data_IF_833301326174
#
_entry.id   IF_833301326174
#
_cell.length_a   1.000
_cell.length_b   1.000
_cell.length_c   1.000
_cell.angle_alpha   90.00
_cell.angle_beta   90.00
_cell.angle_gamma   90.00
#
_symmetry.space_group_name_H-M   'P 1'
#
loop_
_entity.id
_entity.type
_entity.pdbx_description
1 polymer ?
#
# COMPACT_ATOMS: atom_id res chain seq x y z
N UNK A 1 -2.55 -11.40 -17.81
CA UNK A 1 -1.30 -11.71 -18.72
C UNK A 1 -1.12 -12.74 -19.39
N UNK A 2 -0.67 -13.10 -20.81
CA UNK A 2 -0.55 -14.01 -21.62
C UNK A 2 0.68 -14.16 -21.84
N UNK A 3 1.33 -13.49 -22.10
CA UNK A 3 3.44 -13.62 -22.05
C UNK A 3 3.66 -12.84 -20.82
N UNK A 4 4.47 -13.72 -19.76
CA UNK A 4 4.81 -13.36 -18.53
C UNK A 4 5.86 -12.09 -18.86
N UNK A 5 6.96 -12.83 -19.62
CA UNK A 5 8.17 -12.09 -19.34
C UNK A 5 8.28 -10.62 -20.36
N UNK A 6 7.17 -10.60 -21.00
CA UNK A 6 7.47 -9.08 -21.62
C UNK A 6 6.31 -8.43 -21.23
N UNK A 7 4.74 -8.90 -21.03
CA UNK A 7 3.79 -8.36 -20.58
C UNK A 7 4.39 -7.38 -18.94
N UNK A 8 5.46 -8.37 -17.93
CA UNK A 8 5.22 -8.12 -16.75
C UNK A 8 6.00 -6.55 -16.74
N UNK A 9 6.61 -6.64 -17.30
CA UNK A 9 7.65 -4.86 -17.20
C UNK A 9 6.89 -3.97 -18.11
N UNK A 10 6.05 -4.73 -19.16
CA UNK A 10 5.36 -3.42 -19.99
C UNK A 10 4.09 -3.09 -18.63
N UNK A 11 3.56 -3.54 -18.55
CA UNK A 11 2.25 -3.28 -17.51
C UNK A 11 3.03 -2.25 -16.33
N UNK A 12 4.03 -3.02 -15.73
CA UNK A 12 4.94 -1.83 -14.82
C UNK A 12 5.27 -0.62 -14.91
N UNK A 13 6.19 -0.18 -16.09
CA UNK A 13 6.28 0.79 -16.70
C UNK A 13 4.93 1.70 -16.86
N UNK A 14 4.38 0.92 -17.73
CA UNK A 14 2.78 2.34 -17.91
C UNK A 14 1.91 2.11 -17.35
N UNK A 15 1.84 1.72 -16.37
CA UNK A 15 0.99 1.56 -15.10
C UNK A 15 1.64 2.86 -13.97
N UNK A 16 2.96 2.75 -13.71
CA UNK A 16 3.92 3.56 -13.37
C UNK A 16 3.77 5.10 -14.01
N UNK A 17 4.21 5.44 -15.03
CA UNK A 17 4.23 6.90 -15.48
C UNK A 17 2.46 7.23 -16.01
N UNK A 18 1.75 6.24 -15.54
CA UNK A 18 0.15 6.82 -15.94
C UNK A 18 -0.37 7.52 -14.21
N UNK A 19 0.25 6.84 -13.25
CA UNK A 19 0.08 6.99 -12.18
C UNK A 19 1.07 8.41 -11.91
N UNK A 20 2.32 8.37 -11.87
CA UNK A 20 2.88 9.55 -11.99
C UNK A 20 2.16 10.86 -12.39
N UNK A 21 1.72 10.76 -14.03
CA UNK A 21 1.08 11.84 -14.79
C UNK A 21 -0.39 12.34 -13.94
N UNK A 22 -1.51 11.11 -13.80
CA UNK A 22 -2.26 12.16 -12.43
C UNK A 22 -2.13 12.08 -11.36
N UNK A 23 -1.26 12.00 -10.65
CA UNK A 23 -0.53 12.71 -9.09
C UNK A 23 -0.35 13.73 -9.90
N UNK A 24 0.76 14.22 -10.46
CA UNK A 24 1.04 15.71 -10.98
C UNK A 24 0.04 16.24 -11.14
N UNK A 25 -1.14 15.71 -11.90
CA UNK A 25 -2.30 16.57 -12.43
C UNK A 25 -3.28 17.14 -11.14
N UNK A 26 -3.19 15.98 -10.39
CA UNK A 26 -3.72 15.98 -9.20
C UNK A 26 -3.28 17.16 -7.95
N UNK A 27 -1.97 17.25 -7.93
CA UNK A 27 -1.51 18.27 -7.03
C UNK A 27 -1.43 19.81 -7.84
N UNK A 28 -1.35 19.90 -8.69
CA UNK A 28 -1.17 21.37 -9.84
C UNK A 28 -2.62 21.87 -9.63
N UNK A 29 -3.93 21.10 -10.01
CA UNK A 29 -5.67 21.23 -9.18
C UNK A 29 -5.64 22.00 -8.46
N UNK A 30 -4.69 21.31 -6.94
CA UNK A 30 -4.82 21.55 -5.71
C UNK A 30 -4.02 22.99 -5.92
N UNK A 31 -2.87 23.02 -6.07
CA UNK A 31 -2.84 24.62 -6.02
C UNK A 31 -2.65 26.06 -6.80
N UNK A 32 -4.16 25.43 -8.17
CA UNK A 32 -4.70 26.04 -8.39
C UNK A 32 -5.46 26.44 -7.79
N UNK A 33 -6.51 25.95 -6.82
CA UNK A 33 -7.61 26.22 -6.24
C UNK A 33 -7.84 26.47 -4.72
N UNK A 34 -6.82 25.85 -3.81
CA UNK A 34 -6.37 26.44 -2.54
C UNK A 34 -5.20 27.10 -2.28
N UNK A 35 -5.32 27.87 -1.35
CA UNK A 35 -4.00 28.46 -0.81
C UNK A 35 -2.83 27.99 -0.12
N UNK A 36 -1.84 28.17 -0.54
CA UNK A 36 -1.01 27.31 -0.15
C UNK A 36 -0.90 26.99 1.73
N UNK A 37 -0.97 27.80 2.57
CA UNK A 37 -1.28 27.59 3.95
C UNK A 37 -2.40 26.60 4.49
N UNK A 38 -3.21 26.38 3.66
CA UNK A 38 -4.47 25.28 4.05
C UNK A 38 -3.53 24.53 3.09
N UNK A 39 -2.63 23.59 2.32
CA UNK A 39 -2.59 22.55 1.83
C UNK A 39 -1.69 22.38 2.99
N UNK A 40 -0.51 23.18 3.50
CA UNK A 40 0.47 22.83 4.42
C UNK A 40 -0.44 21.92 6.01
N UNK A 41 -1.11 22.88 5.95
CA UNK A 41 -1.98 22.28 8.07
C UNK A 41 -3.19 21.64 7.89
N UNK A 42 -3.66 20.89 6.16
CA UNK A 42 -5.08 20.08 5.92
C UNK A 42 -4.34 18.47 6.09
N UNK A 43 -4.77 17.90 6.90
CA UNK A 43 -5.16 15.82 6.86
C UNK A 43 -5.61 15.92 5.48
N UNK A 44 -6.71 16.64 5.09
CA UNK A 44 -7.55 16.26 4.30
C UNK A 44 -7.51 16.91 3.05
N UNK A 45 -6.96 16.92 2.35
CA UNK A 45 -6.52 18.54 0.88
C UNK A 45 -8.10 18.26 0.38
N UNK A 46 -8.49 17.19 -0.39
CA UNK A 46 -9.38 16.65 -0.92
C UNK A 46 -11.02 16.82 -0.66
N UNK A 47 -11.25 16.75 0.70
CA UNK A 47 -12.76 17.54 1.47
C UNK A 47 -12.32 19.13 1.19
N UNK A 48 -11.07 19.74 1.33
CA UNK A 48 -10.95 21.29 1.28
C UNK A 48 -10.91 21.85 -0.32
N UNK A 49 -10.57 20.97 -1.36
CA UNK A 49 -10.61 21.02 -2.56
C UNK A 49 -12.23 20.91 -3.05
N UNK A 50 -13.03 20.24 -2.75
CA UNK A 50 -14.17 20.08 -2.41
C UNK A 50 -15.14 20.79 -2.03
N UNK A 51 -14.75 21.70 -1.05
CA UNK A 51 -15.46 22.98 -0.25
C UNK A 51 -14.84 24.23 -1.43
N UNK A 52 -13.88 24.21 -1.82
CA UNK A 52 -13.27 25.32 -2.44
C UNK A 52 -14.26 25.84 -4.26
N UNK A 53 -14.21 24.58 -4.26
CA UNK A 53 -15.75 24.55 -5.47
C UNK A 53 -16.54 24.61 -5.76
N UNK A 54 -17.31 23.31 -4.66
CA UNK A 54 -18.48 23.43 -4.94
C UNK A 54 -19.46 23.95 -3.42
N UNK A 55 -19.09 24.52 -2.46
CA UNK A 55 -19.16 24.58 -1.51
C UNK A 55 -19.30 23.43 -0.13
N UNK A 56 -20.15 23.43 0.55
CA UNK A 56 -20.61 22.70 1.64
C UNK A 56 -20.75 21.25 1.15
N UNK A 57 -21.78 21.22 -0.10
CA UNK A 57 -22.19 19.70 -0.74
C UNK A 57 -21.43 19.22 -1.33
N UNK A 58 -20.53 19.90 -2.06
CA UNK A 58 -18.81 19.06 -2.56
C UNK A 58 -18.05 18.70 -1.68
N UNK A 59 -17.92 19.24 -0.39
CA UNK A 59 -17.35 18.51 0.24
C UNK A 59 -17.69 17.38 0.38
N UNK A 60 -18.80 16.91 1.06
CA UNK A 60 -19.35 15.90 1.44
C UNK A 60 -19.81 15.00 0.00
N UNK A 61 -19.71 15.31 -1.06
CA UNK A 61 -19.50 14.49 -2.13
C UNK A 61 -17.75 13.78 -2.21
N UNK A 62 -16.97 14.98 -2.24
CA UNK A 62 -15.84 14.68 -2.11
C UNK A 62 -15.30 13.71 -0.67
N UNK A 63 -15.74 13.84 0.36
CA UNK A 63 -15.51 13.02 1.35
C UNK A 63 -15.91 11.51 1.18
N UNK A 64 -16.93 11.44 0.73
CA UNK A 64 -17.88 10.11 0.72
C UNK A 64 -16.66 8.94 -0.65
N UNK A 65 -16.70 10.21 -1.80
CA UNK A 65 -16.26 9.39 -2.57
C UNK A 65 -14.66 8.88 -2.22
N UNK A 66 -13.60 9.69 -1.60
CA UNK A 66 -12.44 9.56 -1.03
C UNK A 66 -12.78 7.85 0.34
N UNK A 67 -13.74 8.26 1.00
CA UNK A 67 -14.12 7.74 2.02
C UNK A 67 -14.38 5.99 1.47
N UNK A 68 -14.91 5.97 0.19
CA UNK A 68 -15.20 4.79 -0.25
C UNK A 68 -13.90 3.96 -1.18
N UNK A 69 -13.31 5.11 -1.85
CA UNK A 69 -11.90 4.60 -2.11
C UNK A 69 -10.83 4.28 -0.91
N UNK A 70 -10.86 4.46 0.21
CA UNK A 70 -10.12 4.29 1.51
C UNK A 70 -10.56 2.62 2.25
N UNK A 71 -11.58 2.70 2.14
CA UNK A 71 -12.46 1.38 2.43
C UNK A 71 -11.90 -0.01 1.33
N UNK A 72 -12.32 0.35 0.14
CA UNK A 72 -11.77 -0.81 -0.98
C UNK A 72 -10.32 -1.16 -0.60
N UNK A 73 -9.36 -0.23 -0.83
CA UNK A 73 -7.88 0.23 -0.48
C UNK A 73 -7.42 -0.81 0.91
N UNK A 74 -8.29 -0.51 1.97
CA UNK A 74 -8.09 -1.10 3.10
C UNK A 74 -9.07 -2.57 3.24
N UNK A 75 -9.68 -2.93 2.67
CA UNK A 75 -10.43 -4.39 2.22
C UNK A 75 -9.21 -5.19 1.16
N UNK A 76 -8.85 -4.75 0.43
CA UNK A 76 -7.62 -5.42 -0.84
C UNK A 76 -6.72 -6.09 0.38
N UNK A 77 -6.10 -4.15 0.86
CA UNK A 77 -4.71 -4.49 1.79
C UNK A 77 -4.97 -5.84 2.68
N UNK A 78 -5.99 -5.94 3.56
CA UNK A 78 -6.45 -7.33 4.22
C UNK A 78 -6.67 -8.42 4.02
N UNK A 79 -6.59 -8.52 2.57
CA UNK A 79 -6.63 -9.84 2.39
C UNK A 79 -5.41 -10.44 1.78
N UNK A 80 -4.31 -9.22 1.41
CA UNK A 80 -3.17 -9.48 0.67
C UNK A 80 -1.60 -9.90 1.97
N UNK A 81 -2.53 -9.12 3.15
CA UNK A 81 -2.13 -9.22 4.23
C UNK A 81 -2.04 -10.49 5.42
N UNK A 82 -3.13 -10.97 5.13
CA UNK A 82 -3.90 -12.38 6.17
C UNK A 82 -3.09 -13.47 5.19
N UNK A 83 -2.64 -13.33 4.09
CA UNK A 83 -1.87 -14.51 3.24
C UNK A 83 -0.74 -14.31 3.29
N UNK A 84 0.28 -13.42 3.65
CA UNK A 84 1.53 -12.98 4.14
C UNK A 84 1.40 -13.94 5.71
N UNK A 85 0.85 -13.61 6.37
CA UNK A 85 0.75 -14.04 7.43
C UNK A 85 1.00 -15.69 7.69
N UNK A 86 -0.53 -15.86 6.62
CA UNK A 86 -0.50 -17.32 6.18
C UNK A 86 0.37 -18.14 6.05
N UNK A 87 1.40 -17.64 5.15
CA UNK A 87 2.33 -18.04 4.78
C UNK A 87 3.15 -18.29 5.71
N UNK A 88 3.77 -16.97 6.42
CA UNK A 88 4.71 -16.88 7.68
C UNK A 88 4.48 -17.93 8.11
N UNK A 89 2.92 -18.35 8.68
CA UNK A 89 2.97 -19.31 9.74
C UNK A 89 2.84 -20.95 9.18
N UNK A 90 3.14 -20.98 8.11
CA UNK A 90 3.57 -22.18 7.16
C UNK A 90 4.98 -22.20 7.86
N UNK A 91 5.68 -21.33 7.49
CA UNK A 91 7.07 -21.70 7.51
C UNK A 91 7.90 -21.44 8.88
N UNK A 92 6.59 -21.83 9.89
CA UNK A 92 7.06 -22.17 11.05
C UNK A 92 7.61 -20.79 12.36
N UNK A 93 7.41 -19.66 10.96
CA UNK A 93 7.97 -17.88 11.94
C UNK A 93 7.06 -17.57 12.82
N UNK A 94 5.47 -18.01 12.52
CA UNK A 94 4.68 -17.60 13.43
C UNK A 94 3.78 -18.85 14.44
N UNK A 95 3.05 -18.64 15.26
CA UNK A 95 2.67 -19.99 15.95
C UNK A 95 1.74 -20.48 15.12
N UNK A 96 1.22 -22.17 15.12
CA UNK A 96 1.00 -22.81 13.97
C UNK A 96 -0.89 -22.81 13.87
N UNK A 97 -1.09 -21.55 15.35
CA UNK A 97 -3.05 -21.51 15.09
C UNK A 97 -2.95 -20.51 14.11
N UNK A 98 -2.35 -19.62 14.00
CA UNK A 98 -2.28 -18.74 12.65
C UNK A 98 -2.16 -19.45 11.15
N UNK A 99 -1.79 -20.13 11.30
CA UNK A 99 -1.13 -20.87 9.78
C UNK A 99 -2.41 -21.80 9.55
N UNK A 100 -3.42 -21.95 10.68
CA UNK A 100 -4.81 -22.64 9.58
C UNK A 100 -6.04 -22.03 9.14
N UNK A 101 -6.15 -23.01 8.53
CA UNK A 101 -7.56 -22.04 7.65
C UNK A 101 -8.73 -21.99 8.28
N UNK A 102 -9.48 -21.89 8.41
CA UNK A 102 -11.18 -22.36 9.29
C UNK A 102 -11.59 -23.37 7.78
N UNK A 103 -12.19 -24.29 8.23
CA UNK A 103 -12.64 -25.49 7.34
C UNK A 103 -13.85 -25.16 6.62
N UNK A 104 -14.60 -24.22 6.32
CA UNK A 104 -16.26 -23.71 5.68
C UNK A 104 -15.46 -22.71 4.86
N UNK A 105 -15.15 -21.41 5.23
CA UNK A 105 -14.45 -20.56 4.38
C UNK A 105 -13.37 -20.06 3.95
N UNK A 106 -12.86 -21.16 4.16
CA UNK A 106 -11.19 -21.55 3.74
C UNK A 106 -10.40 -19.94 3.75
N UNK A 107 -10.72 -19.22 4.58
CA UNK A 107 -10.43 -18.02 4.99
C UNK A 107 -8.87 -18.09 6.27
N UNK A 108 -8.16 -17.18 6.18
CA UNK A 108 -7.32 -17.61 7.34
C UNK A 108 -7.81 -16.50 8.73
N UNK A 109 -9.17 -16.87 9.29
CA UNK A 109 -9.64 -15.94 10.21
C UNK A 109 -8.52 -15.79 11.83
N UNK A 110 -7.95 -16.22 11.92
CA UNK A 110 -6.91 -16.21 12.70
C UNK A 110 -5.64 -14.91 12.27
N UNK A 111 -5.57 -14.94 11.43
CA UNK A 111 -4.25 -13.92 10.61
C UNK A 111 -5.21 -12.79 10.68
N UNK A 112 -6.58 -12.93 9.85
CA UNK A 112 -7.34 -11.33 10.03
C UNK A 112 -7.14 -10.30 11.53
N UNK A 113 -7.70 -11.45 12.48
CA UNK A 113 -7.48 -10.90 13.66
C UNK A 113 -6.40 -10.38 14.41
N UNK A 114 -5.49 -11.32 14.35
CA UNK A 114 -3.96 -11.02 14.86
C UNK A 114 -4.02 -9.74 13.60
N UNK A 115 -4.22 -9.38 12.68
CA UNK A 115 -4.09 -8.07 11.90
C UNK A 115 -4.98 -6.75 12.46
N UNK A 116 -6.11 -7.07 13.09
CA UNK A 116 -7.00 -5.91 13.55
C UNK A 116 -6.84 -5.67 14.35
N UNK A 117 -5.66 -6.37 15.55
CA UNK A 117 -5.36 -6.27 17.24
C UNK A 117 -4.16 -5.58 16.49
N UNK A 118 -3.44 -6.06 15.56
CA UNK A 118 -2.02 -4.82 16.12
C UNK A 118 -2.50 -3.42 15.23
N UNK A 119 -3.42 -3.83 14.05
CA UNK A 119 -4.08 -2.23 13.74
C UNK A 119 -4.18 -1.57 14.60
N UNK A 120 -5.32 -1.91 15.32
CA UNK A 120 -6.09 -1.16 16.58
C UNK A 120 -5.06 -0.77 17.32
N UNK A 121 -4.03 -1.39 18.18
CA UNK A 121 -3.20 -1.34 18.73
C UNK A 121 -1.73 0.04 18.57
N UNK A 122 -1.83 -0.05 16.88
CA UNK A 122 -0.98 1.50 16.33
C UNK A 122 -1.65 2.20 16.32
N UNK A 123 -3.33 2.55 16.25
CA UNK A 123 -4.31 3.12 16.01
C UNK A 123 -3.91 3.85 17.83
N UNK A 124 -4.12 3.37 18.61
CA UNK A 124 -4.03 4.04 19.93
C UNK A 124 -2.97 4.40 20.59
N UNK A 125 -1.49 3.73 20.19
CA UNK A 125 -0.50 4.34 20.14
C UNK A 125 0.24 5.54 19.61
N UNK A 126 -0.22 5.36 18.40
CA UNK A 126 0.73 5.69 16.99
C UNK A 126 1.08 7.44 17.21
N UNK A 127 0.41 8.23 18.02
CA UNK A 127 0.91 9.62 18.65
C UNK A 127 0.46 10.29 17.22
N UNK A 128 -0.15 10.09 16.69
CA UNK A 128 -0.78 11.00 15.30
C UNK A 128 -0.14 10.69 14.20
N UNK A 129 -0.90 10.99 12.85
CA UNK A 129 -1.21 10.54 11.68
C UNK A 129 0.37 10.44 10.88
N UNK A 130 0.99 11.92 11.55
CA UNK A 130 2.63 12.56 10.65
C UNK A 130 3.55 11.22 11.38
N UNK A 131 3.05 10.67 12.41
CA UNK A 131 4.17 10.01 13.39
C UNK A 131 3.96 8.62 12.64
N UNK A 132 3.12 8.07 12.50
CA UNK A 132 2.74 6.46 11.97
C UNK A 132 3.17 6.79 10.37
N UNK A 133 2.88 7.67 9.14
CA UNK A 133 3.62 7.75 8.05
C UNK A 133 5.08 7.49 8.42
N UNK A 134 5.53 8.05 9.02
CA UNK A 134 7.24 8.44 8.99
C UNK A 134 7.52 6.88 9.49
N UNK A 135 6.97 6.70 10.39
CA UNK A 135 7.49 5.11 11.24
C UNK A 135 6.60 4.07 9.82
N UNK A 136 5.74 3.77 9.12
CA UNK A 136 6.20 2.99 7.90
C UNK A 136 6.67 3.47 7.12
N UNK A 137 6.66 4.72 6.33
CA UNK A 137 7.90 5.44 5.71
C UNK A 137 9.64 4.35 6.07
N UNK A 138 9.88 5.00 7.05
CA UNK A 138 11.39 4.74 7.62
C UNK A 138 11.30 2.60 7.67
N UNK A 139 10.42 1.87 8.22
CA UNK A 139 9.97 0.64 7.99
C UNK A 139 10.83 0.59 7.01
N UNK A 140 9.62 0.73 5.98
CA UNK A 140 9.22 -0.08 3.90
C UNK A 140 10.45 0.16 3.55
N UNK A 141 11.23 1.22 3.43
CA UNK A 141 11.97 2.10 2.73
C UNK A 141 13.25 1.02 3.56
N UNK A 142 13.96 0.64 4.74
CA UNK A 142 14.82 -0.14 5.43
C UNK A 142 14.53 -1.56 4.43
N UNK A 143 13.18 -2.21 4.44
CA UNK A 143 12.90 -3.34 3.88
C UNK A 143 13.28 -3.45 2.12
N UNK A 144 12.97 -2.36 1.56
CA UNK A 144 12.64 -2.60 0.34
C UNK A 144 14.53 -2.29 0.19
N UNK A 145 15.35 -1.51 0.94
CA UNK A 145 16.70 -1.54 0.36
C UNK A 145 17.53 -3.09 1.04
N UNK A 146 17.08 -3.28 1.91
CA UNK A 146 17.35 -4.57 2.39
C UNK A 146 17.19 -5.51 0.88
N UNK A 147 16.05 -5.96 0.82
CA UNK A 147 15.40 -6.80 -0.96
C UNK A 147 16.61 -6.38 -1.70
N UNK A 148 17.02 -5.16 -1.95
CA UNK A 148 17.78 -5.04 -2.95
C UNK A 148 19.22 -5.13 -2.86
N UNK A 149 19.70 -5.19 -1.71
CA UNK A 149 20.99 -5.35 -1.45
C UNK A 149 20.80 -6.99 -1.70
N UNK A 150 19.87 -7.77 -1.03
CA UNK A 150 19.39 -9.68 -1.08
C UNK A 150 20.01 -9.83 -2.90
N UNK A 151 18.63 -8.98 -3.83
CA UNK A 151 18.89 -9.64 -4.60
C UNK A 151 20.60 -9.60 -5.27
N UNK A 152 21.36 -7.87 -5.03
CA UNK A 152 22.42 -8.02 -5.31
C UNK A 152 23.75 -9.18 -4.81
N UNK A 153 23.63 -9.56 -3.38
CA UNK A 153 23.83 -11.22 -3.08
C UNK A 153 23.52 -11.97 -3.70
N UNK A 154 22.18 -12.23 -4.13
CA UNK A 154 22.13 -13.14 -4.41
C UNK A 154 22.82 -13.40 -6.34
N UNK A 155 23.02 -12.46 -6.67
CA UNK A 155 23.50 -12.06 -8.20
C UNK A 155 25.02 -12.90 -7.79
N UNK A 156 25.64 -12.87 -6.88
CA UNK A 156 27.24 -12.92 -6.59
C UNK A 156 27.33 -14.48 -6.47
N UNK A 157 26.59 -14.61 -5.37
CA UNK A 157 26.32 -16.23 -5.01
C UNK A 157 25.91 -16.82 -5.84
N UNK A 158 25.19 -17.26 -6.50
CA UNK A 158 24.04 -17.72 -7.45
C UNK A 158 23.64 -17.51 -8.75
N UNK A 159 25.11 -17.22 -9.41
CA UNK A 159 24.63 -16.93 -10.83
C UNK A 159 24.42 -17.57 -11.77
N UNK A 160 24.24 -18.88 -11.74
CA UNK A 160 23.74 -19.88 -12.70
C UNK A 160 21.91 -20.17 -12.60
N UNK A 161 20.94 -19.46 -11.49
CA UNK A 161 19.88 -19.69 -11.79
C UNK A 161 18.91 -19.05 -13.18
N UNK A 162 18.38 -20.02 -13.08
CA UNK A 162 17.04 -19.55 -14.56
C UNK A 162 16.52 -18.45 -14.11
N UNK A 163 16.51 -17.33 -14.77
CA UNK A 163 16.04 -16.30 -14.71
C UNK A 163 14.68 -15.91 -15.49
N UNK A 164 14.31 -15.78 -15.66
CA UNK A 164 12.25 -15.42 -16.61
C UNK A 164 12.64 -14.22 -16.53
N UNK A 165 12.74 -13.49 -15.79
CA UNK A 165 12.37 -11.87 -16.16
C UNK A 165 13.61 -11.04 -15.86
N UNK A 166 14.24 -11.02 -17.08
CA UNK A 166 15.66 -10.22 -16.69
C UNK A 166 15.38 -8.65 -17.18
N UNK A 167 15.40 -7.96 -16.01
CA UNK A 167 15.22 -6.44 -15.91
C UNK A 167 15.85 -5.90 -16.54
N UNK A 168 17.26 -6.29 -17.06
CA UNK A 168 18.56 -5.67 -17.67
C UNK A 168 18.58 -5.98 -19.27
N UNK A 169 18.49 -4.67 -19.94
CA UNK A 169 18.85 -4.53 -21.41
C UNK A 169 18.67 -2.88 -21.25
#
# INVERSE_FOLDING_TARGET
MKNIDRDLPRVIHISMISVMVLFLAANVSYFAVLPKGTVERSNTIALDFGRALFGNFGALVFAGVVAISCFGATNGSMFTTARLIYSAAREGYLPSMFGRLHKGLKTPLNAMVLQVIITLFYILIGGGFRTMINFVGVAAWTFYFLTGVGLIVLRVKEPGLPRQVVLAS
#
